data_IF_790073121054
#
_entry.id   IF_790073121054
#
_cell.length_a   1.000
_cell.length_b   1.000
_cell.length_c   1.000
_cell.angle_alpha   90.00
_cell.angle_beta   90.00
_cell.angle_gamma   90.00
#
_symmetry.space_group_name_H-M   'P 1'
#
loop_
_entity.id
_entity.type
_entity.pdbx_description
1 polymer ?
#
# COMPACT_ATOMS: atom_id res chain seq x y z
N UNK A 1 -12.90 -9.34 0.25
CA UNK A 1 -14.04 -10.11 -1.14
C UNK A 1 -14.29 -8.56 -0.99
N UNK A 2 -15.64 -8.88 -2.24
CA UNK A 2 -16.66 -7.44 -2.36
C UNK A 2 -17.71 -7.37 -1.23
N UNK A 3 -17.97 -8.59 -1.38
CA UNK A 3 -19.65 -8.80 -0.27
C UNK A 3 -18.68 -8.38 0.94
N UNK A 4 -17.48 -8.35 1.31
CA UNK A 4 -16.87 -7.90 2.45
C UNK A 4 -17.16 -6.58 2.74
N UNK A 5 -16.70 -5.74 1.93
CA UNK A 5 -16.35 -4.71 1.72
C UNK A 5 -17.90 -3.48 1.64
N UNK A 6 -19.09 -4.76 1.06
CA UNK A 6 -20.05 -3.81 1.01
C UNK A 6 -21.01 -4.12 1.89
N UNK A 7 -20.51 -5.02 2.97
CA UNK A 7 -21.02 -5.37 4.42
C UNK A 7 -20.91 -4.81 5.45
N UNK A 8 -19.38 -4.41 5.15
CA UNK A 8 -18.75 -3.69 6.33
C UNK A 8 -17.87 -2.10 5.75
N UNK A 9 -18.30 -1.48 4.96
CA UNK A 9 -17.64 -0.13 4.69
C UNK A 9 -17.17 0.57 5.73
N UNK A 10 -17.43 0.48 6.92
CA UNK A 10 -17.17 1.36 7.87
C UNK A 10 -15.61 0.64 8.80
N UNK A 11 -15.94 -0.46 8.59
CA UNK A 11 -14.49 -0.93 8.98
C UNK A 11 -13.42 -1.07 7.66
N UNK A 12 -14.10 -1.47 6.48
CA UNK A 12 -13.05 -1.26 5.78
C UNK A 12 -12.34 0.38 5.61
N UNK A 13 -13.37 1.41 5.81
CA UNK A 13 -12.68 3.10 5.88
C UNK A 13 -11.90 2.63 7.67
N UNK A 14 -12.26 2.13 8.14
CA UNK A 14 -11.06 2.86 8.97
C UNK A 14 -9.50 1.73 9.10
N UNK A 15 -9.50 0.83 8.46
CA UNK A 15 -8.83 0.08 8.14
C UNK A 15 -7.89 1.31 7.25
N UNK A 16 -8.46 1.62 6.03
CA UNK A 16 -7.74 2.50 5.14
C UNK A 16 -7.52 3.85 5.87
N UNK A 17 -8.20 4.73 6.32
CA UNK A 17 -7.53 5.84 7.50
C UNK A 17 -6.42 5.19 8.11
N UNK A 18 -6.33 4.02 8.78
CA UNK A 18 -5.30 3.78 9.59
C UNK A 18 -4.19 4.00 8.46
N UNK A 19 -4.03 2.99 7.76
CA UNK A 19 -3.06 2.90 6.27
C UNK A 19 -2.23 4.19 5.85
N UNK A 20 -3.17 4.92 5.07
CA UNK A 20 -3.02 6.22 4.88
C UNK A 20 -2.21 7.32 5.48
N UNK A 21 -3.02 7.44 7.23
CA UNK A 21 -1.95 7.16 8.08
C UNK A 21 -0.53 7.05 8.60
N UNK A 22 -0.59 5.99 8.89
CA UNK A 22 1.11 4.92 8.68
C UNK A 22 1.74 5.67 7.53
N UNK A 23 1.17 5.75 6.00
CA UNK A 23 1.71 5.87 5.33
C UNK A 23 2.76 7.41 5.03
N UNK A 24 1.97 8.66 5.78
CA UNK A 24 2.32 9.55 5.69
C UNK A 24 3.17 10.04 6.89
N UNK A 25 2.72 9.12 7.47
CA UNK A 25 3.48 9.35 8.80
C UNK A 25 5.43 8.46 8.76
N UNK A 26 5.48 7.68 8.02
CA UNK A 26 6.53 6.98 7.35
C UNK A 26 7.18 7.91 6.43
N UNK A 27 6.35 8.70 5.73
CA UNK A 27 6.86 9.51 4.47
C UNK A 27 7.65 10.29 4.84
N UNK A 28 7.23 11.24 6.34
CA UNK A 28 8.11 12.39 6.90
C UNK A 28 9.06 12.23 8.11
N UNK A 29 9.23 10.40 8.56
CA UNK A 29 10.06 10.54 9.39
C UNK A 29 11.02 9.65 8.91
N UNK A 30 12.00 9.56 9.93
CA UNK A 30 13.47 8.69 9.42
C UNK A 30 13.13 7.10 9.26
N UNK A 31 14.14 6.80 8.97
CA UNK A 31 14.28 5.40 8.89
C UNK A 31 14.38 4.79 10.32
N UNK A 32 15.12 5.27 10.82
CA UNK A 32 16.02 5.17 12.40
C UNK A 32 14.42 5.00 13.63
N UNK A 33 13.54 6.15 13.20
CA UNK A 33 12.28 6.43 13.73
C UNK A 33 11.46 5.21 13.08
N UNK A 34 11.12 4.96 12.13
CA UNK A 34 10.29 3.67 11.79
C UNK A 34 10.95 2.56 12.05
N UNK A 35 12.40 2.59 12.62
CA UNK A 35 12.37 0.58 13.03
C UNK A 35 12.27 1.16 14.29
N UNK A 36 12.19 2.17 15.45
CA UNK A 36 12.05 2.42 16.45
C UNK A 36 10.35 1.79 17.22
N UNK A 37 9.85 2.31 16.02
CA UNK A 37 8.23 1.69 16.26
C UNK A 37 7.70 0.33 15.93
N UNK A 38 8.91 -0.19 15.09
CA UNK A 38 8.56 -2.47 14.77
C UNK A 38 9.21 -2.71 16.45
N UNK A 39 8.04 -4.02 16.38
CA UNK A 39 8.40 -4.67 17.40
C UNK A 39 9.60 -5.23 17.32
N UNK A 40 10.43 -6.06 18.28
CA UNK A 40 12.00 -6.32 17.99
C UNK A 40 12.32 -7.72 17.14
N UNK A 41 11.08 -8.12 17.22
CA UNK A 41 10.96 -9.69 16.44
C UNK A 41 10.59 -9.42 14.66
N UNK A 42 10.58 -8.04 14.58
CA UNK A 42 10.59 -8.04 13.03
C UNK A 42 11.95 -7.20 12.17
N UNK A 43 12.82 -7.11 13.60
CA UNK A 43 14.27 -6.42 13.31
C UNK A 43 14.58 -7.77 12.67
N UNK A 44 15.10 -7.97 11.27
CA UNK A 44 15.93 -9.66 10.85
C UNK A 44 17.56 -8.66 10.55
N UNK A 45 17.96 -9.64 11.32
CA UNK A 45 19.99 -9.03 11.39
C UNK A 45 20.25 -8.09 12.31
N UNK A 46 21.14 -7.34 12.34
CA UNK A 46 21.36 -6.14 13.02
C UNK A 46 21.09 -5.36 12.78
N UNK A 47 20.60 -4.37 13.68
CA UNK A 47 19.95 -3.05 13.83
C UNK A 47 20.06 -2.09 12.69
N UNK A 48 21.76 -2.12 12.58
CA UNK A 48 22.24 -0.78 11.80
C UNK A 48 21.78 -0.98 10.21
N UNK A 49 22.43 -2.56 9.94
CA UNK A 49 21.82 -3.02 8.94
C UNK A 49 20.46 -3.01 8.39
N UNK A 50 19.59 -3.10 9.23
CA UNK A 50 18.51 -3.13 9.23
C UNK A 50 17.21 -1.79 8.63
N UNK A 51 17.80 -0.57 9.41
CA UNK A 51 17.99 0.57 8.99
C UNK A 51 18.07 1.12 7.80
N UNK A 52 19.51 0.50 7.30
CA UNK A 52 19.69 1.11 5.57
C UNK A 52 18.50 0.36 4.72
N UNK A 53 18.51 -0.97 5.15
CA UNK A 53 17.76 -1.54 4.13
C UNK A 53 16.07 -0.57 4.15
N UNK A 54 15.69 -0.33 5.63
CA UNK A 54 14.33 0.15 5.49
C UNK A 54 14.42 1.61 4.71
N UNK A 55 15.92 2.58 4.93
CA UNK A 55 16.22 3.55 4.60
C UNK A 55 15.76 3.53 2.64
N UNK A 56 16.18 2.32 2.36
CA UNK A 56 16.43 2.13 0.50
C UNK A 56 15.23 1.14 -0.07
N UNK A 57 14.24 1.20 1.03
CA UNK A 57 12.91 0.93 0.74
C UNK A 57 11.79 1.91 0.32
N UNK A 58 12.39 2.78 1.69
CA UNK A 58 11.01 3.65 2.10
C UNK A 58 10.55 4.73 0.59
N UNK A 59 11.17 4.66 -0.70
CA UNK A 59 10.88 5.14 -1.74
C UNK A 59 9.78 3.82 -2.48
N UNK A 60 9.91 2.49 -2.21
CA UNK A 60 8.97 1.73 -3.33
C UNK A 60 7.36 2.05 -2.37
N UNK A 61 7.54 2.57 -0.81
CA UNK A 61 5.31 2.98 -0.39
C UNK A 61 5.18 3.97 -0.65
N UNK A 62 3.78 3.54 -0.97
CA UNK A 62 2.76 4.76 -1.61
C UNK A 62 3.61 6.20 -0.62
N UNK A 63 2.94 7.43 -1.12
CA UNK A 63 2.89 8.67 0.27
C UNK A 63 1.62 9.36 0.53
N UNK A 64 0.90 8.41 -0.13
CA UNK A 64 -0.73 8.58 -0.30
C UNK A 64 -1.72 7.99 -0.27
N UNK A 65 -1.57 6.91 -0.71
CA UNK A 65 -2.18 5.31 -0.52
C UNK A 65 -3.37 5.01 -1.82
N UNK A 66 -2.85 6.22 -2.82
CA UNK A 66 -3.70 5.87 -3.95
C UNK A 66 -3.27 5.13 -4.95
N UNK A 67 -4.03 4.16 -5.88
CA UNK A 67 -3.78 3.17 -6.53
C UNK A 67 -4.05 3.97 -7.99
N UNK A 68 -2.94 4.12 -8.70
CA UNK A 68 -3.57 5.02 -10.32
C UNK A 68 -3.90 3.73 -11.30
N UNK A 69 -4.58 4.39 -12.21
CA UNK A 69 -5.06 3.28 -13.58
C UNK A 69 -3.53 2.72 -14.04
N UNK A 70 -2.27 3.91 -14.19
CA UNK A 70 -1.24 3.30 -14.63
C UNK A 70 -0.62 2.60 -14.34
N UNK A 71 -0.69 2.08 -13.05
CA UNK A 71 0.28 1.37 -12.43
C UNK A 71 -0.46 -0.13 -12.20
N UNK A 72 -1.66 -0.66 -12.30
CA UNK A 72 -2.33 -1.36 -12.30
C UNK A 72 -2.39 -2.03 -13.97
N UNK A 73 -2.03 -1.07 -14.80
CA UNK A 73 -2.19 -1.86 -16.36
C UNK A 73 -0.99 -2.71 -16.31
N UNK A 74 0.35 -2.29 -15.65
CA UNK A 74 1.85 -2.81 -16.03
C UNK A 74 1.47 -4.57 -15.56
N UNK A 75 0.98 -4.80 -14.40
CA UNK A 75 0.75 -6.24 -13.75
C UNK A 75 0.22 -7.00 -14.65
N UNK A 76 -0.88 -6.57 -14.84
CA UNK A 76 -1.77 -7.04 -16.05
C UNK A 76 -0.86 -7.51 -17.41
N UNK A 77 -0.31 -6.55 -17.40
CA UNK A 77 0.81 -7.06 -19.30
C UNK A 77 1.71 -8.55 -18.91
N UNK A 78 2.36 -7.87 -18.02
CA UNK A 78 3.34 -8.57 -17.13
C UNK A 78 2.70 -9.85 -17.24
N UNK A 79 1.48 -10.27 -16.43
CA UNK A 79 0.93 -11.71 -15.78
C UNK A 79 0.57 -12.09 -17.20
N UNK A 80 0.30 -11.35 -18.21
CA UNK A 80 -0.42 -11.62 -19.51
C UNK A 80 0.79 -12.12 -20.70
N UNK A 81 1.78 -12.08 -20.05
CA UNK A 81 2.77 -12.50 -21.10
C UNK A 81 3.46 -13.82 -21.06
N UNK A 82 2.93 -14.22 -19.92
CA UNK A 82 3.31 -15.52 -19.49
C UNK A 82 2.72 -16.52 -18.71
N UNK A 83 1.32 -16.29 -18.18
CA UNK A 83 0.18 -17.11 -18.28
C UNK A 83 -1.08 -16.72 -18.99
N UNK A 84 -1.10 -17.96 -19.81
CA UNK A 84 -2.14 -18.49 -20.75
C UNK A 84 -3.71 -18.18 -19.86
N UNK A 85 -3.99 -18.67 -19.10
CA UNK A 85 -5.34 -18.28 -18.39
C UNK A 85 -5.31 -17.03 -18.49
N UNK A 86 -4.64 -15.90 -17.94
CA UNK A 86 -4.71 -14.49 -17.87
C UNK A 86 -4.60 -13.85 -19.46
N UNK A 87 -3.55 -14.31 -20.38
CA UNK A 87 -3.93 -13.90 -21.30
C UNK A 87 -5.42 -14.05 -22.19
N UNK A 88 -6.13 -15.45 -21.73
CA UNK A 88 -6.95 -15.54 -22.90
C UNK A 88 -8.71 -15.31 -22.18
N UNK A 89 -8.27 -14.24 -20.77
CA UNK A 89 -9.54 -13.46 -20.18
C UNK A 89 -9.60 -12.47 -20.21
N UNK A 90 -11.07 -11.58 -20.34
CA UNK A 90 -10.65 -10.14 -20.39
C UNK A 90 -10.83 -9.76 -18.89
N UNK A 91 -9.56 -9.23 -18.30
CA UNK A 91 -10.19 -8.28 -17.43
C UNK A 91 -10.35 -6.38 -17.60
N UNK A 92 -11.35 -6.78 -16.61
CA UNK A 92 -12.22 -5.04 -15.87
C UNK A 92 -10.91 -4.47 -14.89
N UNK A 93 -9.75 -3.84 -15.44
CA UNK A 93 -9.11 -3.40 -14.08
C UNK A 93 -9.85 -2.26 -13.00
N UNK A 94 -11.02 -1.81 -13.65
CA UNK A 94 -11.80 -0.78 -12.31
C UNK A 94 -12.41 -1.65 -11.63
N UNK A 95 -12.95 -3.34 -11.74
CA UNK A 95 -12.86 -3.91 -10.19
C UNK A 95 -12.21 -4.92 -9.70
N UNK A 96 -10.71 -4.30 -9.61
CA UNK A 96 -9.76 -5.24 -9.90
C UNK A 96 -9.34 -4.17 -8.24
N UNK A 97 -10.03 -2.79 -7.98
CA UNK A 97 -9.42 -1.88 -7.08
C UNK A 97 -10.47 -0.76 -6.91
N UNK A 98 -10.10 0.16 -5.97
CA UNK A 98 -11.10 1.34 -5.53
C UNK A 98 -10.25 2.26 -4.51
N UNK A 99 -10.28 3.38 -4.95
CA UNK A 99 -9.58 4.64 -4.48
C UNK A 99 -10.59 5.13 -3.65
N UNK A 100 -11.98 4.76 -3.43
CA UNK A 100 -13.31 5.49 -2.92
C UNK A 100 -13.14 5.19 -1.33
N UNK A 101 -12.29 4.75 -0.45
CA UNK A 101 -11.84 4.98 0.74
C UNK A 101 -10.91 5.68 0.99
N UNK A 102 -10.57 5.69 0.21
CA UNK A 102 -8.58 6.36 0.27
C UNK A 102 -9.01 7.88 -0.08
N UNK A 103 -10.13 8.51 -0.82
CA UNK A 103 -10.41 9.59 -0.85
C UNK A 103 -10.98 10.21 0.26
N UNK A 104 -11.55 9.45 1.08
CA UNK A 104 -12.33 9.53 2.20
C UNK A 104 -11.35 9.76 3.57
N UNK A 105 -9.96 8.78 3.65
CA UNK A 105 -9.55 9.08 4.78
C UNK A 105 -9.00 10.42 4.97
N UNK A 106 -8.56 10.97 6.05
CA UNK A 106 -8.55 12.14 6.80
C UNK A 106 -6.97 12.45 6.04
N UNK A 107 -6.30 13.53 5.70
CA UNK A 107 -5.07 13.94 5.52
C UNK A 107 -4.83 14.42 6.40
N UNK A 108 -3.12 14.17 6.43
CA UNK A 108 -2.53 15.24 7.76
C UNK A 108 -2.16 16.33 6.28
N UNK A 109 -2.70 17.20 6.39
CA UNK A 109 -2.42 18.30 5.83
C UNK A 109 -1.49 19.01 6.53
N UNK A 110 -0.31 18.99 6.33
CA UNK A 110 0.99 20.13 7.02
C UNK A 110 1.05 21.50 7.40
N UNK A 111 0.69 21.64 8.55
CA UNK A 111 0.56 23.01 8.59
C UNK A 111 2.02 23.63 8.84
#
# INVERSE_FOLDING_TARGET
TQDYIDANPETVQKVTNATVKALEWMDSHSAEEIVEKLPKEFISGDRETYIRAVENAKAIFSTDGLISEENVKTPLAVLKSFNEKVAAAEIDLSKTYTNDFVGKAPRNVAN
#
